data_IF_767339070914
#
_entry.id   IF_767339070914
#
_cell.length_a   1.000
_cell.length_b   1.000
_cell.length_c   1.000
_cell.angle_alpha   90.00
_cell.angle_beta   90.00
_cell.angle_gamma   90.00
#
_symmetry.space_group_name_H-M   'P 1'
#
loop_
_entity.id
_entity.type
_entity.pdbx_description
1 polymer ?
#
# COMPACT_ATOMS: atom_id res chain seq x y z
N UNK A 1 12.28 -14.76 25.45
CA UNK A 1 11.11 -13.96 24.90
C UNK A 1 11.24 -14.39 23.34
N UNK A 2 10.29 -15.41 23.05
CA UNK A 2 10.46 -15.73 21.32
C UNK A 2 10.40 -14.58 20.19
N UNK A 3 10.65 -14.19 19.81
CA UNK A 3 10.48 -12.75 18.47
C UNK A 3 9.65 -13.47 17.57
N UNK A 4 8.21 -13.36 17.65
CA UNK A 4 7.64 -13.74 16.25
C UNK A 4 8.08 -12.79 15.03
N UNK A 5 9.40 -13.51 14.25
CA UNK A 5 9.56 -13.29 12.97
C UNK A 5 8.26 -13.08 11.81
N UNK A 6 7.97 -12.03 12.08
CA UNK A 6 6.38 -11.75 11.63
C UNK A 6 6.98 -11.59 9.90
N UNK A 7 7.30 -12.08 9.26
CA UNK A 7 7.44 -12.13 7.70
C UNK A 7 6.36 -10.86 7.02
N UNK A 8 6.14 -9.65 7.05
CA UNK A 8 5.47 -8.75 6.48
C UNK A 8 5.46 -9.07 4.82
N UNK A 9 4.04 -9.36 4.16
CA UNK A 9 4.15 -9.32 2.55
C UNK A 9 4.34 -7.99 1.68
N UNK A 10 5.05 -8.31 0.98
CA UNK A 10 6.24 -7.00 -0.04
C UNK A 10 5.01 -7.31 -0.81
N UNK A 11 4.46 -6.41 -1.47
CA UNK A 11 3.64 -6.16 -2.38
C UNK A 11 3.33 -4.66 -2.38
N UNK A 12 3.39 -3.99 -4.14
CA UNK A 12 2.64 -2.61 -4.18
C UNK A 12 1.78 -3.14 -5.42
N UNK A 13 0.86 -2.07 -5.52
CA UNK A 13 -0.05 -2.15 -6.34
C UNK A 13 0.15 -0.51 -7.41
N UNK A 14 -0.91 -0.40 -8.54
CA UNK A 14 -0.40 0.74 -9.60
C UNK A 14 -1.81 0.68 -10.25
N UNK A 15 -2.18 1.91 -10.88
CA UNK A 15 -2.99 2.09 -11.83
C UNK A 15 -2.45 2.50 -12.68
N UNK A 16 -3.09 1.62 -13.74
CA UNK A 16 -3.14 1.55 -15.46
C UNK A 16 -3.42 3.12 -16.17
N UNK A 17 -2.18 3.73 -16.53
CA UNK A 17 -2.93 5.21 -16.96
C UNK A 17 -4.37 4.95 -17.99
N UNK A 18 -3.88 4.12 -19.03
CA UNK A 18 -5.12 4.24 -20.17
C UNK A 18 -6.61 3.46 -19.89
N UNK A 19 -6.71 2.18 -18.52
CA UNK A 19 -7.68 1.98 -18.32
C UNK A 19 -8.32 2.22 -16.96
N UNK A 20 -7.41 2.53 -15.96
CA UNK A 20 -7.82 3.06 -14.67
C UNK A 20 -7.83 1.68 -13.95
N UNK A 21 -7.37 0.74 -14.33
CA UNK A 21 -7.52 -0.77 -13.61
C UNK A 21 -6.41 -0.60 -12.86
N UNK A 22 -6.02 -1.27 -11.47
CA UNK A 22 -5.27 -1.40 -10.26
C UNK A 22 -4.42 -2.80 -10.78
N UNK A 23 -3.44 -3.23 -10.62
CA UNK A 23 -2.64 -3.85 -10.52
C UNK A 23 -1.91 -3.74 -9.59
N UNK A 24 -1.16 -5.25 -8.92
CA UNK A 24 -0.89 -5.58 -7.53
C UNK A 24 0.29 -6.59 -8.05
N UNK A 25 1.86 -6.45 -7.45
CA UNK A 25 2.53 -7.26 -7.71
C UNK A 25 3.77 -6.74 -7.01
N UNK A 26 4.69 -6.61 -7.94
CA UNK A 26 6.25 -6.11 -7.71
C UNK A 26 6.33 -4.98 -7.95
N UNK A 27 6.94 -4.35 -7.82
CA UNK A 27 7.09 -2.49 -8.67
C UNK A 27 8.54 -2.46 -9.26
N UNK A 28 8.16 -2.17 -10.50
CA UNK A 28 9.92 -2.19 -11.58
C UNK A 28 9.45 -0.89 -11.57
N UNK A 29 11.13 -0.08 -11.50
CA UNK A 29 11.01 1.34 -11.50
C UNK A 29 12.18 1.86 -12.51
N UNK A 30 12.15 2.48 -13.30
CA UNK A 30 12.95 2.45 -14.68
C UNK A 30 13.57 3.73 -14.19
N UNK A 31 14.74 3.91 -14.85
CA UNK A 31 15.82 5.20 -14.88
C UNK A 31 15.08 6.38 -15.74
N UNK A 32 14.10 6.10 -16.17
CA UNK A 32 13.20 7.09 -17.06
C UNK A 32 12.12 7.58 -16.44
N UNK A 33 11.87 7.47 -14.98
CA UNK A 33 10.90 7.93 -14.11
C UNK A 33 9.60 6.85 -14.15
N UNK A 34 9.52 5.68 -15.34
CA UNK A 34 8.47 5.01 -15.79
C UNK A 34 8.72 3.90 -14.49
N UNK A 35 6.83 3.71 -14.12
CA UNK A 35 7.07 2.46 -12.91
C UNK A 35 5.73 1.71 -13.70
N UNK A 36 6.21 0.51 -13.20
CA UNK A 36 5.46 -0.78 -14.01
C UNK A 36 4.95 -1.71 -12.80
N UNK A 37 3.94 -2.56 -12.76
CA UNK A 37 3.93 -3.44 -11.24
C UNK A 37 3.85 -4.66 -12.19
N UNK A 38 4.33 -5.83 -11.76
CA UNK A 38 4.78 -7.51 -12.20
C UNK A 38 4.02 -7.91 -11.24
N UNK A 39 2.55 -8.75 -11.61
CA UNK A 39 2.06 -9.89 -11.37
C UNK A 39 3.15 -10.90 -10.81
N UNK A 40 3.80 -11.28 -9.71
CA UNK A 40 4.80 -12.13 -9.13
C UNK A 40 5.05 -13.27 -10.10
N UNK A 41 6.95 -13.02 -10.26
CA UNK A 41 7.68 -14.35 -10.96
C UNK A 41 7.24 -15.22 -10.41
N UNK A 42 6.95 -16.27 -11.42
CA UNK A 42 6.85 -17.87 -11.28
C UNK A 42 8.22 -18.08 -10.09
N UNK A 43 7.60 -19.44 -9.96
CA UNK A 43 8.72 -19.75 -8.92
C UNK A 43 9.72 -20.91 -9.75
N UNK A 44 9.49 -20.71 -10.95
CA UNK A 44 10.26 -21.22 -11.84
C UNK A 44 11.09 -20.90 -12.94
N UNK A 45 11.95 -19.35 -12.58
CA UNK A 45 12.20 -18.67 -13.08
C UNK A 45 12.61 -18.48 -14.61
N UNK A 46 11.64 -18.47 -15.21
CA UNK A 46 11.63 -17.38 -16.58
C UNK A 46 11.30 -15.69 -16.72
N UNK A 47 12.07 -15.60 -15.69
CA UNK A 47 12.19 -13.51 -14.75
C UNK A 47 11.67 -13.43 -16.62
N UNK A 48 13.29 -12.94 -17.37
CA UNK A 48 12.98 -12.60 -18.30
C UNK A 48 11.92 -12.57 -19.49
N UNK A 49 11.02 -13.69 -19.51
CA UNK A 49 9.55 -13.73 -20.12
C UNK A 49 8.53 -13.16 -19.19
N UNK A 50 8.49 -13.33 -17.89
CA UNK A 50 7.39 -12.28 -17.14
C UNK A 50 7.47 -11.13 -17.18
N UNK A 51 8.92 -10.50 -17.44
CA UNK A 51 8.77 -9.00 -17.34
C UNK A 51 7.90 -8.29 -18.47
N UNK A 52 7.52 -9.25 -19.65
CA UNK A 52 6.37 -8.65 -20.72
C UNK A 52 5.11 -8.35 -20.45
N UNK A 53 4.94 -9.42 -19.36
CA UNK A 53 3.57 -8.91 -18.81
C UNK A 53 3.57 -7.99 -17.53
N UNK A 54 4.57 -7.40 -17.09
CA UNK A 54 3.93 -5.99 -16.76
C UNK A 54 3.34 -4.60 -16.93
N UNK A 55 2.63 -4.23 -15.89
CA UNK A 55 1.59 -3.44 -16.17
C UNK A 55 2.11 -1.86 -16.37
N UNK A 56 2.41 -0.99 -17.36
CA UNK A 56 2.39 0.46 -16.65
C UNK A 56 1.69 0.78 -15.61
N UNK A 57 2.10 1.58 -14.92
CA UNK A 57 1.29 2.09 -13.71
C UNK A 57 1.36 3.80 -13.74
N UNK A 58 0.63 5.02 -13.24
CA UNK A 58 0.62 6.18 -12.95
C UNK A 58 2.00 5.98 -11.82
N UNK A 59 2.74 6.97 -11.67
CA UNK A 59 3.30 7.18 -10.42
C UNK A 59 3.33 7.29 -8.92
N UNK A 60 1.97 8.42 -9.67
CA UNK A 60 1.07 8.87 -8.42
C UNK A 60 0.27 7.82 -7.30
N UNK A 61 -0.21 6.92 -8.62
CA UNK A 61 -1.30 5.26 -7.78
C UNK A 61 -0.28 4.49 -7.53
N UNK A 62 1.02 4.51 -7.10
CA UNK A 62 1.82 4.00 -6.81
C UNK A 62 1.74 3.84 -4.98
N UNK A 63 1.77 2.27 -4.52
CA UNK A 63 1.57 2.31 -3.10
C UNK A 63 1.70 1.31 -2.46
N UNK A 64 2.51 0.88 -1.18
CA UNK A 64 2.92 -0.14 -0.62
C UNK A 64 1.90 -0.86 0.52
N UNK A 65 1.67 -2.30 0.13
CA UNK A 65 0.51 -3.18 0.96
C UNK A 65 1.07 -2.68 2.45
N UNK A 66 0.33 -2.14 3.27
CA UNK A 66 0.19 -1.72 4.40
C UNK A 66 0.87 -3.34 5.20
N UNK A 67 0.58 -4.34 5.13
CA UNK A 67 0.49 -5.70 6.00
C UNK A 67 -1.08 -5.70 6.73
N UNK A 68 -2.11 -4.62 6.26
CA UNK A 68 -3.10 -4.57 7.45
C UNK A 68 -4.56 -5.37 6.51
N UNK A 69 -5.32 -5.54 7.13
CA UNK A 69 -7.08 -5.87 6.34
C UNK A 69 -7.81 -5.09 7.36
N UNK A 70 -8.97 -4.25 6.01
CA UNK A 70 -9.96 -3.28 7.31
C UNK A 70 -10.86 -4.93 7.55
N UNK A 71 -12.12 -4.29 8.37
CA UNK A 71 -12.72 -5.32 8.88
C UNK A 71 -13.78 -6.27 7.97
N UNK A 72 -13.51 -6.10 6.74
CA UNK A 72 -13.98 -6.65 5.65
C UNK A 72 -12.77 -7.90 4.78
N UNK A 73 -11.63 -7.78 5.34
CA UNK A 73 -10.59 -8.44 4.72
C UNK A 73 -9.88 -8.18 3.72
N UNK A 74 -10.38 -6.67 3.35
CA UNK A 74 -9.71 -6.10 2.17
C UNK A 74 -8.52 -5.53 2.42
N UNK A 75 -7.42 -5.68 1.79
CA UNK A 75 -6.22 -4.98 2.37
C UNK A 75 -5.73 -3.67 2.41
N UNK A 76 -5.16 -2.91 2.98
CA UNK A 76 -5.27 -1.58 3.29
C UNK A 76 -3.50 -0.97 2.75
N UNK A 77 -3.90 -0.43 1.38
CA UNK A 77 -2.52 0.57 1.18
C UNK A 77 -2.31 1.83 1.10
N UNK A 78 -1.27 2.24 1.37
CA UNK A 78 -0.83 3.34 0.95
C UNK A 78 -1.84 3.87 -0.09
N UNK A 79 -1.86 5.42 0.05
CA UNK A 79 -3.13 6.61 -0.64
C UNK A 79 -4.78 6.17 -0.67
N UNK A 80 -5.06 4.69 0.35
CA UNK A 80 -6.29 4.05 0.40
C UNK A 80 -6.72 5.64 1.19
N UNK A 81 -8.37 5.83 1.39
CA UNK A 81 -9.14 6.84 2.56
C UNK A 81 -9.46 5.38 2.86
N UNK A 82 -9.66 5.59 4.33
CA UNK A 82 -10.09 5.10 5.05
C UNK A 82 -11.19 5.26 6.28
N UNK A 83 -11.98 4.65 7.04
CA UNK A 83 -12.76 4.99 8.38
C UNK A 83 -12.33 4.43 9.08
N UNK A 84 -11.69 4.88 9.81
CA UNK A 84 -11.47 4.15 11.64
C UNK A 84 -12.32 4.77 12.31
N UNK A 85 -13.80 3.88 13.00
CA UNK A 85 -14.75 3.93 14.19
C UNK A 85 -14.06 3.48 15.27
N UNK A 86 -14.42 4.78 16.53
CA UNK A 86 -13.75 4.35 17.79
C UNK A 86 -15.00 4.78 18.43
N UNK A 87 -16.23 2.99 19.07
CA UNK A 87 -17.03 2.80 19.25
C UNK A 87 -16.37 2.70 21.20
N UNK A 88 -16.93 3.76 21.68
CA UNK A 88 -16.00 4.47 23.25
C UNK A 88 -16.43 5.67 23.36
N UNK A 89 -16.28 6.38 22.99
CA UNK A 89 -16.12 8.04 22.88
C UNK A 89 -15.26 8.58 23.86
N UNK A 90 -13.55 7.98 23.71
CA UNK A 90 -12.52 7.99 24.34
C UNK A 90 -11.77 9.35 23.52
N UNK A 91 -11.06 9.99 24.01
CA UNK A 91 -10.13 11.23 22.96
C UNK A 91 -9.91 11.00 21.58
N UNK A 92 -10.51 10.38 20.99
CA UNK A 92 -10.28 9.68 19.67
C UNK A 92 -12.09 9.59 19.12
N UNK A 93 -11.99 10.34 17.94
CA UNK A 93 -13.27 10.21 17.46
C UNK A 93 -13.32 10.04 15.91
N UNK A 94 -14.27 9.15 15.22
CA UNK A 94 -14.53 8.88 14.15
C UNK A 94 -13.80 9.62 13.63
N UNK A 95 -12.65 9.03 12.33
CA UNK A 95 -11.82 9.84 11.26
C UNK A 95 -12.19 8.82 10.04
N UNK A 96 -12.25 9.58 8.72
CA UNK A 96 -11.97 9.20 7.30
C UNK A 96 -10.35 10.40 7.32
N UNK A 97 -9.76 9.66 6.30
CA UNK A 97 -8.24 9.86 5.96
C UNK A 97 -7.49 8.98 5.11
N UNK A 98 -6.87 9.70 4.74
CA UNK A 98 -5.87 9.15 3.83
C UNK A 98 -4.94 8.03 4.54
N UNK A 99 -4.19 7.00 3.59
CA UNK A 99 -3.22 6.46 4.65
C UNK A 99 -1.85 6.99 3.99
N UNK A 100 -0.59 6.79 4.73
CA UNK A 100 0.61 7.11 4.10
C UNK A 100 1.65 6.99 4.83
N UNK A 101 3.13 6.50 3.82
CA UNK A 101 4.34 6.37 4.79
C UNK A 101 4.83 7.67 5.59
N UNK A 102 5.27 7.85 6.51
CA UNK A 102 5.89 8.95 8.00
C UNK A 102 7.16 8.27 7.57
N UNK A 103 8.41 9.32 6.80
CA UNK A 103 9.64 8.76 6.83
C UNK A 103 10.38 8.94 8.08
N UNK A 104 9.95 9.95 9.34
CA UNK A 104 10.84 10.90 10.44
C UNK A 104 10.42 9.34 11.42
N UNK A 105 9.09 8.72 11.32
CA UNK A 105 8.59 7.77 12.02
C UNK A 105 8.91 6.41 11.25
N UNK A 106 9.24 6.19 10.60
CA UNK A 106 9.25 5.08 9.84
C UNK A 106 8.03 4.01 9.96
N UNK A 107 7.02 4.57 9.45
CA UNK A 107 5.70 3.74 10.07
C UNK A 107 4.35 4.04 9.02
N UNK A 108 3.39 3.48 9.22
CA UNK A 108 2.47 3.73 7.84
C UNK A 108 1.17 4.59 8.93
N UNK A 109 0.96 5.83 8.53
CA UNK A 109 -0.33 6.27 9.27
C UNK A 109 -1.61 6.75 8.54
N UNK A 110 -2.85 6.90 9.52
CA UNK A 110 -4.10 7.78 8.60
C UNK A 110 -4.13 8.72 9.53
N UNK A 111 -4.98 9.90 8.50
CA UNK A 111 -5.87 10.91 9.05
C UNK A 111 -5.56 11.75 8.02
N UNK A 112 -6.71 12.98 8.57
CA UNK A 112 -6.49 13.91 7.10
C UNK A 112 -6.00 15.30 7.59
N UNK A 113 -5.84 15.78 6.47
CA UNK A 113 -5.40 17.43 6.75
C UNK A 113 -5.64 18.39 7.65
N UNK A 114 -6.80 17.86 8.36
CA UNK A 114 -7.67 19.06 9.39
C UNK A 114 -7.21 18.91 10.51
N UNK A 115 -5.43 18.69 11.19
CA UNK A 115 -4.95 19.59 11.93
C UNK A 115 -5.06 18.65 13.22
N UNK A 116 -5.67 16.67 13.22
CA UNK A 116 -5.94 16.03 14.07
C UNK A 116 -4.39 15.33 13.92
N UNK A 117 -3.55 14.97 15.06
CA UNK A 117 -2.53 13.98 15.12
C UNK A 117 -2.90 12.90 14.28
N UNK A 118 -2.06 12.42 13.00
CA UNK A 118 -2.32 10.81 12.60
C UNK A 118 -2.21 10.50 13.45
N UNK A 119 -2.77 8.76 13.46
CA UNK A 119 -2.90 7.62 13.99
C UNK A 119 -1.41 6.40 12.80
N UNK A 120 -1.18 5.90 13.74
CA UNK A 120 0.09 5.15 13.35
C UNK A 120 -0.32 4.10 13.50
N UNK A 121 -0.26 3.15 12.40
CA UNK A 121 -0.97 1.57 11.69
C UNK A 121 0.53 0.83 12.48
N UNK A 122 0.87 0.67 12.64
CA UNK A 122 2.20 -0.19 13.13
C UNK A 122 3.07 0.75 13.19
#
# INVERSE_FOLDING_TARGET
MGGRSMSREIKFRGRNPNNGQWKYGDLIQYESGEVAILNRFSKHGFEATEICYRTIASPETVGQYTGLKDKHGVEIWEGDIIRIEYPGGGDFENTVGRVWWDEDEGAFYHGNDQGRPPKRLW
#
